data_IF_580594971794
#
_entry.id   IF_580594971794
#
_cell.length_a   1.000
_cell.length_b   1.000
_cell.length_c   1.000
_cell.angle_alpha   90.00
_cell.angle_beta   90.00
_cell.angle_gamma   90.00
#
_symmetry.space_group_name_H-M   'P 1'
#
loop_
_entity.id
_entity.type
_entity.pdbx_description
1 polymer ?
#
# COMPACT_ATOMS: atom_id res chain seq x y z
N UNK A 1 -0.62 -14.04 11.89
CA UNK A 1 -0.41 -12.72 12.94
C UNK A 1 0.80 -11.77 12.76
N UNK A 2 0.44 -10.88 11.97
CA UNK A 2 1.80 -10.35 11.56
C UNK A 2 2.97 -10.30 12.46
N UNK A 3 2.95 -10.28 13.83
CA UNK A 3 4.28 -10.33 14.79
C UNK A 3 4.94 -11.56 14.71
N UNK A 4 4.96 -12.48 14.03
CA UNK A 4 5.53 -13.64 13.40
C UNK A 4 6.10 -13.37 11.94
N UNK A 5 6.35 -12.60 11.36
CA UNK A 5 6.61 -12.06 9.93
C UNK A 5 7.75 -12.08 9.73
N UNK A 6 9.01 -11.94 9.49
CA UNK A 6 9.96 -11.51 9.17
C UNK A 6 10.41 -10.53 8.11
N UNK A 7 11.15 -9.60 8.36
CA UNK A 7 10.94 -8.49 7.14
C UNK A 7 11.34 -8.57 5.53
N UNK A 8 11.78 -9.89 5.73
CA UNK A 8 11.95 -10.67 3.99
C UNK A 8 10.55 -11.07 3.66
N UNK A 9 10.19 -12.13 4.80
CA UNK A 9 8.93 -12.53 4.40
C UNK A 9 8.04 -10.88 3.80
N UNK A 10 7.57 -10.37 4.77
CA UNK A 10 6.63 -8.89 4.42
C UNK A 10 7.17 -7.95 3.21
N UNK A 11 8.64 -8.07 2.80
CA UNK A 11 8.77 -7.12 1.79
C UNK A 11 8.06 -8.25 0.61
N UNK A 12 8.89 -9.53 0.78
CA UNK A 12 8.28 -10.67 -0.57
C UNK A 12 6.58 -10.43 -0.68
N UNK A 13 6.19 -10.56 0.27
CA UNK A 13 4.32 -10.27 0.02
C UNK A 13 3.69 -9.25 -0.26
N UNK A 14 4.48 -8.30 -0.14
CA UNK A 14 4.07 -6.51 -0.86
C UNK A 14 4.67 -6.94 -2.30
N UNK A 15 5.80 -7.43 -2.32
CA UNK A 15 5.88 -7.41 -3.59
C UNK A 15 5.10 -7.92 -4.93
N UNK A 16 4.67 -9.17 -4.17
CA UNK A 16 3.94 -10.41 -4.71
C UNK A 16 2.47 -9.83 -5.05
N UNK A 17 1.73 -8.79 -3.59
CA UNK A 17 0.65 -8.09 -4.18
C UNK A 17 0.72 -7.05 -4.83
N UNK A 18 1.86 -6.29 -5.06
CA UNK A 18 2.27 -4.94 -6.32
C UNK A 18 1.98 -5.57 -7.36
N UNK A 19 3.06 -6.57 -7.34
CA UNK A 19 2.76 -7.10 -8.95
C UNK A 19 1.59 -7.61 -9.33
N UNK A 20 0.71 -8.24 -8.70
CA UNK A 20 -0.60 -9.11 -9.12
C UNK A 20 -0.69 -7.58 -9.43
N UNK A 21 -1.26 -6.43 -8.35
CA UNK A 21 -2.18 -5.68 -8.61
C UNK A 21 -1.67 -4.33 -10.36
N UNK A 22 -0.46 -4.76 -10.64
CA UNK A 22 -0.17 -3.71 -11.69
C UNK A 22 0.19 -4.75 -12.52
N UNK A 23 0.00 -6.15 -12.69
CA UNK A 23 0.04 -6.66 -14.06
C UNK A 23 -1.25 -7.57 -14.31
N UNK A 24 -1.98 -7.71 -13.50
CA UNK A 24 -3.45 -8.54 -13.61
C UNK A 24 -4.64 -7.14 -14.63
N UNK A 25 -4.91 -8.29 -15.39
CA UNK A 25 -5.49 -7.04 -16.77
C UNK A 25 -6.81 -6.47 -16.82
N UNK A 26 -7.64 -7.01 -15.61
CA UNK A 26 -8.65 -6.23 -15.27
C UNK A 26 -8.61 -5.33 -14.11
N UNK A 27 -7.76 -5.41 -13.18
CA UNK A 27 -7.38 -4.24 -12.29
C UNK A 27 -6.64 -3.23 -12.92
N UNK A 28 -5.56 -3.29 -13.46
CA UNK A 28 -4.54 -2.48 -14.10
C UNK A 28 -5.79 -1.44 -15.10
N UNK A 29 -6.60 -2.24 -15.89
CA UNK A 29 -7.51 -1.36 -17.16
C UNK A 29 -8.21 -0.88 -16.22
N UNK A 30 -8.60 -0.73 -15.41
CA UNK A 30 -9.99 -0.71 -14.16
C UNK A 30 -9.03 0.89 -13.93
N UNK A 31 -8.17 0.67 -13.17
CA UNK A 31 -7.33 1.89 -12.53
C UNK A 31 -6.58 3.02 -13.81
N UNK A 32 -6.91 2.17 -14.96
CA UNK A 32 -6.24 3.72 -15.83
C UNK A 32 -7.16 3.92 -16.49
N UNK A 33 -8.71 3.49 -16.66
CA UNK A 33 -9.57 4.09 -16.82
C UNK A 33 -10.15 5.08 -15.89
N UNK A 34 -9.94 4.66 -15.02
CA UNK A 34 -10.27 5.27 -13.69
C UNK A 34 -9.53 6.53 -13.60
N UNK A 35 -8.24 6.58 -14.03
CA UNK A 35 -7.49 7.98 -13.70
C UNK A 35 -7.29 8.47 -15.32
N UNK A 36 -7.65 8.11 -16.18
CA UNK A 36 -7.86 8.87 -17.45
C UNK A 36 -9.24 9.71 -17.59
N UNK A 37 -10.14 9.26 -16.83
CA UNK A 37 -11.77 9.85 -16.97
C UNK A 37 -12.04 10.33 -15.32
N UNK A 38 -10.81 10.68 -14.82
CA UNK A 38 -11.03 11.57 -13.75
C UNK A 38 -11.43 12.67 -13.38
N UNK A 39 -10.85 13.69 -14.25
CA UNK A 39 -11.12 14.95 -14.59
C UNK A 39 -12.35 15.81 -15.47
N UNK A 40 -13.08 14.34 -16.32
CA UNK A 40 -13.80 14.72 -17.04
C UNK A 40 -15.48 14.48 -16.74
N UNK A 41 -15.63 13.20 -15.99
CA UNK A 41 -16.49 12.49 -15.31
C UNK A 41 -16.56 13.26 -13.72
N UNK A 42 -17.53 13.77 -12.71
CA UNK A 42 -17.88 13.79 -11.41
C UNK A 42 -17.40 12.13 -10.63
N UNK A 43 -18.54 11.15 -11.68
CA UNK A 43 -19.06 10.12 -11.71
C UNK A 43 -17.63 9.28 -10.88
N UNK A 44 -16.44 9.41 -12.16
CA UNK A 44 -15.58 8.32 -11.87
C UNK A 44 -14.23 9.18 -11.10
N UNK A 45 -14.21 10.38 -10.73
CA UNK A 45 -13.75 11.05 -9.89
C UNK A 45 -14.26 10.35 -8.33
N UNK A 46 -14.96 10.65 -8.21
CA UNK A 46 -16.14 9.86 -6.76
C UNK A 46 -15.45 8.09 -6.99
N UNK A 47 -15.52 7.74 -7.78
CA UNK A 47 -15.27 5.97 -7.89
C UNK A 47 -13.77 5.58 -7.73
N UNK A 48 -12.92 7.04 -8.14
CA UNK A 48 -11.30 6.55 -8.15
C UNK A 48 -11.12 6.77 -6.44
N UNK A 49 -11.71 8.18 -5.89
CA UNK A 49 -11.06 8.65 -4.69
C UNK A 49 -11.85 7.34 -3.63
N UNK A 50 -13.60 7.33 -3.82
CA UNK A 50 -13.65 6.35 -2.54
C UNK A 50 -13.74 4.89 -3.04
N UNK A 51 -13.57 3.91 -4.00
CA UNK A 51 -13.42 2.90 -4.27
C UNK A 51 -11.92 2.58 -4.20
N UNK A 52 -11.29 3.12 -4.49
CA UNK A 52 -9.53 2.79 -5.11
C UNK A 52 -8.87 3.60 -3.81
N UNK A 53 -9.29 4.72 -3.32
CA UNK A 53 -8.08 5.38 -2.51
C UNK A 53 -8.65 4.97 -1.00
N UNK A 54 -10.14 5.53 -0.60
CA UNK A 54 -10.05 5.47 0.33
C UNK A 54 -10.46 3.79 0.97
N UNK A 55 -11.22 3.22 0.04
CA UNK A 55 -11.31 1.44 0.50
C UNK A 55 -10.22 1.16 0.70
N UNK A 56 -9.08 1.47 0.08
CA UNK A 56 -7.45 0.64 0.45
C UNK A 56 -6.97 1.37 1.59
N UNK A 57 -7.22 2.40 2.16
CA UNK A 57 -6.73 3.06 3.43
C UNK A 57 -7.67 2.60 4.43
N UNK A 58 -8.79 2.40 4.08
CA UNK A 58 -9.86 1.92 5.36
C UNK A 58 -9.34 0.22 5.68
N UNK A 59 -9.12 -0.08 4.55
CA UNK A 59 -8.60 -1.88 5.11
C UNK A 59 -7.69 -1.98 5.88
N UNK A 60 -6.50 -1.04 5.03
CA UNK A 60 -5.37 -1.28 6.13
C UNK A 60 -4.84 -0.54 7.59
N UNK A 61 -6.34 0.74 7.80
CA UNK A 61 -6.37 1.03 8.80
C UNK A 61 -6.94 0.10 9.94
N UNK A 62 -7.81 -0.82 9.32
CA UNK A 62 -8.44 -1.84 10.33
C UNK A 62 -7.58 -2.88 10.43
N UNK A 63 -6.07 -3.21 9.98
CA UNK A 63 -5.09 -4.11 10.23
C UNK A 63 -4.52 -3.69 11.35
N UNK A 64 -4.06 -2.37 11.10
CA UNK A 64 -3.26 -1.71 11.88
C UNK A 64 -4.16 -1.35 12.82
N UNK A 65 -5.23 -1.06 13.06
CA UNK A 65 -6.21 -0.88 14.18
C UNK A 65 -5.70 -2.52 15.45
N UNK A 66 -6.33 -3.21 14.28
CA UNK A 66 -6.09 -4.55 15.29
C UNK A 66 -4.50 -4.98 15.75
N UNK A 67 -3.50 -4.33 14.99
CA UNK A 67 -2.40 -5.00 15.73
C UNK A 67 -1.92 -4.00 16.51
N UNK A 68 -2.36 -2.39 16.49
CA UNK A 68 -2.34 -1.41 17.88
C UNK A 68 -3.26 -2.52 19.08
N UNK A 69 -4.45 -2.66 19.00
CA UNK A 69 -5.18 -3.35 19.92
C UNK A 69 -4.58 -4.27 20.56
N UNK A 70 -3.80 -5.18 20.07
CA UNK A 70 -3.07 -6.64 20.56
C UNK A 70 -1.33 -6.00 20.67
N UNK A 71 -1.02 -5.09 20.81
CA UNK A 71 0.17 -4.67 21.31
C UNK A 71 1.19 -4.72 20.36
N UNK A 72 0.80 -5.61 18.62
CA UNK A 72 1.26 -5.36 18.29
C UNK A 72 2.50 -4.12 17.31
N UNK A 73 1.43 -3.70 17.52
CA UNK A 73 1.84 -2.31 16.90
C UNK A 73 2.34 -1.26 18.27
N UNK A 74 2.79 -0.34 18.10
CA UNK A 74 2.89 1.31 19.25
C UNK A 74 1.83 1.83 18.81
N UNK A 75 1.10 2.70 20.16
CA UNK A 75 -0.19 3.02 20.16
C UNK A 75 -0.54 4.24 19.61
N UNK A 76 -0.57 4.22 17.92
CA UNK A 76 -0.52 5.22 16.95
C UNK A 76 -1.92 5.26 16.38
N UNK A 77 -1.82 6.54 16.00
CA UNK A 77 -3.71 6.59 15.30
C UNK A 77 -3.52 5.59 14.16
N UNK A 78 -4.70 4.71 13.72
CA UNK A 78 -4.42 3.33 12.46
C UNK A 78 -4.71 4.22 11.03
N UNK A 79 -5.65 5.08 11.03
CA UNK A 79 -5.66 5.86 9.87
C UNK A 79 -4.61 6.45 9.84
N UNK A 80 -3.57 7.50 10.15
CA UNK A 80 -2.05 8.32 9.93
C UNK A 80 -1.51 6.90 9.58
N UNK A 81 -0.89 5.19 10.00
CA UNK A 81 -0.10 4.39 10.04
C UNK A 81 -0.56 3.83 8.51
N UNK A 82 -2.49 4.06 8.12
CA UNK A 82 -2.38 3.67 7.03
C UNK A 82 -1.94 4.53 5.38
N UNK A 83 -2.29 5.63 5.54
CA UNK A 83 -1.83 7.10 4.86
C UNK A 83 -0.30 6.62 4.87
N UNK A 84 0.40 6.67 6.07
CA UNK A 84 1.99 6.41 5.88
C UNK A 84 2.47 5.06 4.93
N UNK A 85 1.81 4.22 4.92
CA UNK A 85 1.96 2.46 4.55
C UNK A 85 1.44 2.70 2.88
N UNK A 86 0.25 3.05 2.75
CA UNK A 86 -0.35 3.20 1.59
C UNK A 86 -0.22 3.88 -0.04
N UNK A 87 0.00 5.20 0.82
CA UNK A 87 0.45 6.33 -0.16
C UNK A 87 1.36 5.90 -1.17
N UNK A 88 3.00 5.77 -0.66
CA UNK A 88 3.79 5.35 -1.59
C UNK A 88 3.66 4.19 -2.37
N UNK A 89 2.75 2.95 -2.11
CA UNK A 89 2.04 1.81 -2.97
C UNK A 89 1.39 2.61 -4.16
N UNK A 90 0.48 3.45 -3.83
CA UNK A 90 -0.69 3.79 -4.59
C UNK A 90 0.17 4.90 -5.49
N UNK A 91 1.46 5.53 -5.25
CA UNK A 91 2.49 6.32 -6.25
C UNK A 91 3.21 5.04 -6.73
N UNK A 92 3.71 4.34 -6.24
CA UNK A 92 4.36 3.65 -7.53
C UNK A 92 3.73 3.29 -8.40
N UNK A 93 2.59 2.14 -8.06
CA UNK A 93 1.76 2.13 -8.93
C UNK A 93 0.90 2.91 -10.06
N UNK A 94 0.65 4.27 -9.77
CA UNK A 94 1.22 5.22 -10.70
C UNK A 94 1.97 5.64 -11.55
N UNK A 95 3.01 5.46 -11.43
CA UNK A 95 4.40 5.81 -11.87
C UNK A 95 4.40 4.47 -12.65
N UNK A 96 4.21 3.49 -12.50
CA UNK A 96 4.26 2.14 -13.21
C UNK A 96 3.36 1.90 -14.36
N UNK A 97 2.12 2.43 -14.47
CA UNK A 97 1.30 2.68 -15.19
C UNK A 97 1.20 3.36 -16.23
N UNK A 98 1.91 4.98 -15.75
CA UNK A 98 2.67 5.64 -16.96
C UNK A 98 3.56 5.33 -17.64
N UNK A 99 4.79 4.44 -16.61
CA UNK A 99 5.92 4.67 -17.52
C UNK A 99 6.72 3.10 -17.22
N UNK A 100 5.81 1.76 -18.03
CA UNK A 100 6.40 0.42 -17.41
C UNK A 100 7.54 -0.02 -17.34
N UNK A 101 8.39 0.88 -17.76
CA UNK A 101 10.22 0.42 -18.28
C UNK A 101 10.43 1.17 -16.71
N UNK A 102 9.82 1.72 -15.75
CA UNK A 102 10.28 2.35 -14.50
C UNK A 102 9.56 1.11 -13.38
N UNK A 103 9.35 -0.47 -13.70
CA UNK A 103 9.06 -1.38 -12.80
C UNK A 103 10.20 -1.94 -11.57
N UNK A 104 11.19 -2.09 -12.62
CA UNK A 104 12.27 -2.40 -11.61
C UNK A 104 12.38 -1.78 -10.44
N UNK A 105 12.65 -0.03 -10.66
CA UNK A 105 13.07 1.04 -9.84
C UNK A 105 11.92 1.09 -9.05
N UNK A 106 10.97 0.73 -9.19
CA UNK A 106 10.02 1.37 -8.41
C UNK A 106 9.37 0.01 -7.49
N UNK A 107 10.15 -1.19 -7.77
CA UNK A 107 9.94 -2.26 -6.82
C UNK A 107 11.21 -2.03 -5.66
N UNK A 108 12.42 -1.75 -6.32
CA UNK A 108 13.54 -1.36 -5.58
C UNK A 108 12.69 -0.04 -4.38
N UNK A 109 12.12 0.53 -4.68
CA UNK A 109 11.72 1.71 -3.83
C UNK A 109 10.78 1.17 -2.56
N UNK A 110 9.46 0.31 -3.58
CA UNK A 110 8.75 -0.28 -2.99
C UNK A 110 9.29 -1.21 -1.44
N UNK A 111 10.50 -2.05 -1.59
CA UNK A 111 11.57 -2.77 -1.09
C UNK A 111 12.09 -1.99 0.34
N UNK A 112 12.48 -0.99 0.28
CA UNK A 112 13.17 0.14 1.02
C UNK A 112 11.82 0.45 2.06
N UNK A 113 10.52 1.11 1.32
CA UNK A 113 9.83 1.87 1.49
C UNK A 113 9.02 0.81 3.31
N UNK A 114 8.83 -0.64 2.43
CA UNK A 114 8.37 -2.08 3.60
C UNK A 114 9.11 -1.93 4.65
N UNK A 115 10.89 -2.04 4.30
CA UNK A 115 11.76 -2.23 5.55
C UNK A 115 11.59 -0.91 6.42
N UNK A 116 11.36 0.41 5.63
CA UNK A 116 11.55 1.34 6.57
C UNK A 116 10.33 1.23 7.59
N UNK A 117 8.92 0.92 7.11
CA UNK A 117 8.15 1.01 7.92
C UNK A 117 7.62 0.03 8.98
N UNK A 118 8.47 -1.36 8.55
CA UNK A 118 8.79 -2.24 9.32
C UNK A 118 9.68 -2.14 10.41
N UNK A 119 10.77 -1.18 10.44
CA UNK A 119 11.68 -1.10 11.49
C UNK A 119 11.22 -0.21 11.97
N UNK A 120 10.15 0.72 11.86
CA UNK A 120 10.04 1.91 12.59
C UNK A 120 8.90 1.94 13.55
N UNK A 121 8.31 0.55 13.45
CA UNK A 121 6.70 0.62 14.05
C UNK A 121 6.74 -1.33 14.60
N UNK A 122 7.99 -1.77 14.19
CA UNK A 122 7.87 -2.99 15.29
C UNK A 122 8.22 -2.96 16.46
N UNK A 123 7.63 -3.39 17.45
CA UNK A 123 8.06 -3.41 18.46
C UNK A 123 9.15 -4.52 19.34
N UNK A 124 8.88 -5.40 18.50
CA UNK A 124 10.23 -6.12 18.76
C UNK A 124 11.59 -6.28 18.69
N UNK A 125 11.56 -5.12 17.64
CA UNK A 125 12.83 -4.51 17.00
C UNK A 125 12.97 -3.53 17.75
N UNK A 126 12.15 -2.48 18.17
CA UNK A 126 12.04 -1.62 18.55
C UNK A 126 12.95 -1.42 20.11
N UNK A 127 12.44 -2.81 20.91
CA UNK A 127 12.79 -2.99 22.21
C UNK A 127 14.29 -3.65 21.86
N UNK A 128 14.90 -3.46 20.61
CA UNK A 128 15.97 -4.39 21.23
C UNK A 128 16.73 -3.15 20.88
#
# INVERSE_FOLDING_TARGET
MFSHISEELLVEKVRQIFLYSLHDKTISQFRRMMTLEQFRSPKFAELLSKRYVDWMISYHAGIFRALVANGELPNEDPDALAWMYVSPVIVLLSVCDRQPEREAESLEKLDAHVKLFFRTFNLEHNEK
#
